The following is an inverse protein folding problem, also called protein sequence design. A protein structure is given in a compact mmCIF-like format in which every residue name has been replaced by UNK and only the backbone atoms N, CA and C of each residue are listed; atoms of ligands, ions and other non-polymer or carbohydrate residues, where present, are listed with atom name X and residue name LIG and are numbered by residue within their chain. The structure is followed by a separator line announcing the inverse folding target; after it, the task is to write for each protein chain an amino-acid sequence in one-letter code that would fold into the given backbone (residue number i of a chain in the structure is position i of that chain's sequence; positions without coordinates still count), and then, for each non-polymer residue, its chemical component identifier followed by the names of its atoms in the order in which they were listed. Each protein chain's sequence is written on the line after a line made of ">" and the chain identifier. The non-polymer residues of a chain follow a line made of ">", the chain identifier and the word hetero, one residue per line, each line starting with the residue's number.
data_IF_941610057310
#
_entry.id   IF_941610057310
#
_cell.length_a   1.000
_cell.length_b   1.000
_cell.length_c   1.000
_cell.angle_alpha   90.00
_cell.angle_beta   90.00
_cell.angle_gamma   90.00
#
_symmetry.space_group_name_H-M   'P 1'
#
loop_
_entity.id
_entity.type
_entity.pdbx_description
1 polymer ?
#
# COMPACT_ATOMS: atom_id res chain seq x y z
N UNK A 1 1.14 -38.26 -21.65
CA UNK A 1 0.64 -37.02 -21.99
C UNK A 1 2.47 -36.84 -22.47
N UNK A 2 2.11 -35.69 -23.69
CA UNK A 2 3.09 -35.45 -24.23
C UNK A 2 4.10 -34.23 -22.89
N UNK A 3 5.35 -34.25 -23.24
CA UNK A 3 6.07 -34.28 -21.70
C UNK A 3 5.76 -31.91 -21.57
N UNK A 4 5.37 -31.66 -22.79
CA UNK A 4 4.88 -30.08 -23.17
C UNK A 4 3.54 -30.10 -22.48
N UNK A 5 2.64 -30.92 -22.48
CA UNK A 5 1.48 -30.77 -21.52
C UNK A 5 1.39 -31.03 -19.73
N UNK A 6 2.27 -31.50 -19.73
CA UNK A 6 2.69 -31.49 -18.00
C UNK A 6 3.19 -30.67 -17.45
N UNK A 7 4.10 -30.06 -18.30
CA UNK A 7 5.01 -29.11 -18.17
C UNK A 7 4.18 -27.86 -18.26
N UNK A 8 3.43 -27.32 -19.09
CA UNK A 8 2.29 -26.30 -19.36
C UNK A 8 1.18 -26.27 -17.56
N UNK A 9 0.61 -27.49 -17.66
CA UNK A 9 0.06 -28.24 -16.26
C UNK A 9 0.31 -27.39 -15.49
N UNK A 10 1.77 -27.99 -14.83
CA UNK A 10 2.07 -27.65 -13.59
C UNK A 10 2.35 -26.01 -13.54
N UNK A 11 3.02 -25.52 -14.29
CA UNK A 11 3.15 -24.11 -14.76
C UNK A 11 1.98 -23.23 -14.62
N UNK A 12 0.71 -23.74 -15.17
CA UNK A 12 -0.40 -23.56 -15.08
C UNK A 12 -0.73 -23.74 -13.47
N UNK A 13 -0.73 -24.41 -12.84
CA UNK A 13 -1.03 -24.84 -11.24
C UNK A 13 0.05 -23.74 -10.57
N UNK A 14 1.12 -23.60 -10.84
CA UNK A 14 2.47 -22.50 -9.96
C UNK A 14 1.69 -21.19 -9.98
N UNK A 15 1.43 -20.77 -11.58
CA UNK A 15 0.89 -19.50 -11.64
C UNK A 15 -0.66 -19.16 -10.56
N UNK A 16 -1.30 -20.26 -11.01
CA UNK A 16 -2.50 -20.08 -9.83
C UNK A 16 -2.42 -20.26 -8.36
N UNK A 17 -1.51 -20.82 -8.27
CA UNK A 17 -0.88 -20.88 -6.46
C UNK A 17 -0.65 -19.65 -6.07
N UNK A 18 0.76 -19.11 -6.80
CA UNK A 18 1.48 -17.69 -6.70
C UNK A 18 0.67 -16.69 -6.55
N UNK A 19 -0.58 -16.44 -8.12
CA UNK A 19 -1.99 -15.45 -7.77
C UNK A 19 -2.85 -16.00 -6.54
N UNK A 20 -3.29 -16.98 -6.46
CA UNK A 20 -3.98 -17.34 -4.96
C UNK A 20 -3.45 -16.68 -3.82
N UNK A 21 -1.84 -17.04 -3.86
CA UNK A 21 -1.48 -16.15 -2.44
C UNK A 21 -0.98 -15.02 -2.33
N UNK A 22 -1.23 -14.30 -3.60
CA UNK A 22 -0.65 -12.69 -4.03
C UNK A 22 -2.18 -11.98 -3.29
N UNK A 23 -3.40 -12.09 -4.09
CA UNK A 23 -4.57 -11.47 -4.28
C UNK A 23 -5.38 -11.72 -3.10
N UNK A 24 -5.22 -13.27 -2.68
CA UNK A 24 -6.29 -13.97 -2.00
C UNK A 24 -6.18 -12.72 -0.81
N UNK A 25 -5.60 -12.00 0.20
CA UNK A 25 -5.69 -11.92 1.44
C UNK A 25 -6.56 -9.98 1.15
N UNK A 26 -6.17 -9.76 -0.09
CA UNK A 26 -7.02 -8.55 -1.21
C UNK A 26 -8.22 -9.01 -1.17
N UNK A 27 -8.60 -10.30 -1.90
CA UNK A 27 -9.87 -10.43 -2.19
C UNK A 27 -10.25 -10.30 -0.74
N UNK A 28 -10.12 -10.95 -0.10
CA UNK A 28 -10.70 -11.11 1.58
C UNK A 28 -11.33 -10.02 2.21
N UNK A 29 -10.06 -8.73 2.31
CA UNK A 29 -10.30 -7.83 2.94
C UNK A 29 -11.02 -7.06 1.96
N UNK A 30 -11.52 -7.08 0.64
CA UNK A 30 -12.55 -6.72 -0.12
C UNK A 30 -13.79 -7.27 -0.03
N UNK A 31 -14.27 -8.34 0.58
CA UNK A 31 -15.71 -9.38 1.14
C UNK A 31 -16.09 -8.46 2.37
N UNK A 32 -14.94 -8.39 3.44
CA UNK A 32 -14.98 -8.32 4.72
C UNK A 32 -15.30 -6.50 4.83
N UNK A 33 -14.73 -6.01 3.64
CA UNK A 33 -15.41 -4.72 3.83
C UNK A 33 -16.80 -4.34 3.80
N UNK A 34 -17.80 -5.47 3.76
CA UNK A 34 -19.50 -5.57 3.10
C UNK A 34 -19.98 -5.90 4.66
N UNK A 35 -19.06 -6.16 5.56
CA UNK A 35 -19.60 -7.48 6.77
C UNK A 35 -20.22 -6.26 7.71
N UNK A 36 -20.63 -6.01 8.19
CA UNK A 36 -21.12 -5.22 9.32
C UNK A 36 -20.54 -5.82 10.78
N UNK A 37 -19.85 -6.87 10.68
CA UNK A 37 -18.93 -7.57 11.91
C UNK A 37 -18.09 -6.14 12.51
N UNK A 38 -17.85 -6.34 13.71
CA UNK A 38 -16.65 -5.50 14.29
C UNK A 38 -15.23 -5.74 13.96
N UNK A 39 -15.14 -6.83 13.39
CA UNK A 39 -13.59 -7.51 13.09
C UNK A 39 -14.03 -8.04 11.51
N UNK A 40 -12.63 -7.81 10.76
CA UNK A 40 -12.72 -8.52 9.63
C UNK A 40 -12.81 -9.77 9.33
N UNK A 41 -13.72 -10.47 9.29
CA UNK A 41 -14.17 -11.79 9.46
C UNK A 41 -15.56 -12.36 8.28
N UNK A 42 -14.88 -13.51 7.59
CA UNK A 42 -15.59 -14.30 6.42
C UNK A 42 -16.79 -14.94 6.96
N UNK A 43 -16.49 -15.52 8.43
CA UNK A 43 -17.16 -16.56 9.15
C UNK A 43 -17.02 -16.29 10.07
N UNK A 44 -17.96 -15.52 11.25
CA UNK A 44 -19.39 -15.74 11.11
C UNK A 44 -19.69 -14.30 9.75
N UNK A 45 -20.53 -14.54 8.80
CA UNK A 45 -21.22 -13.34 8.41
C UNK A 45 -22.73 -12.79 8.79
N UNK A 46 -22.26 -11.72 9.23
CA UNK A 46 -24.09 -11.04 9.59
C UNK A 46 -24.73 -10.46 8.83
N UNK A 47 -24.10 -9.24 7.91
CA UNK A 47 -24.92 -8.63 7.27
C UNK A 47 -24.42 -7.64 6.41
N UNK A 48 -24.76 -8.03 5.10
CA UNK A 48 -23.95 -6.66 4.45
C UNK A 48 -24.72 -5.56 4.25
N UNK A 49 -23.47 -4.82 4.70
CA UNK A 49 -23.79 -3.37 4.96
C UNK A 49 -22.37 -2.56 4.33
N UNK A 50 -23.08 -0.71 3.97
CA UNK A 50 -22.25 -0.26 3.50
C UNK A 50 -21.78 0.47 4.54
N UNK A 51 -21.88 0.68 6.10
CA UNK A 51 -21.72 1.23 7.14
C UNK A 51 -20.04 1.97 7.25
N UNK A 52 -19.42 0.58 6.95
CA UNK A 52 -17.51 0.94 7.38
C UNK A 52 -16.94 1.97 6.04
N UNK A 53 -18.06 2.85 5.27
CA UNK A 53 -17.52 3.05 4.23
C UNK A 53 -18.28 4.43 4.45
N UNK A 54 -19.23 4.40 5.52
CA UNK A 54 -19.65 6.22 5.83
C UNK A 54 -19.57 6.11 7.15
N UNK A 55 -20.53 5.56 7.89
CA UNK A 55 -20.60 6.93 9.36
C UNK A 55 -20.05 5.39 10.40
N UNK A 56 -19.68 4.15 10.10
CA UNK A 56 -19.09 3.72 11.42
C UNK A 56 -19.48 2.66 12.46
N UNK A 57 -19.26 2.29 13.11
CA UNK A 57 -19.77 1.43 14.68
C UNK A 57 -19.77 1.95 15.94
N UNK A 58 -19.90 2.06 17.02
CA UNK A 58 -19.85 1.93 18.36
C UNK A 58 -19.59 0.74 18.34
N UNK A 59 -18.23 0.46 19.02
CA UNK A 59 -17.58 -0.81 19.34
C UNK A 59 -18.84 -1.24 21.01
N UNK A 60 -18.32 -2.28 21.38
CA UNK A 60 -19.34 -2.84 22.13
C UNK A 60 -18.56 -2.65 23.75
N UNK A 61 -16.74 -2.30 23.81
CA UNK A 61 -16.41 -1.42 24.74
C UNK A 61 -16.60 0.14 24.82
N UNK A 62 -17.68 0.59 24.31
CA UNK A 62 -18.51 1.85 24.38
C UNK A 62 -17.12 2.57 22.83
N UNK A 63 -15.90 2.11 22.70
CA UNK A 63 -14.68 2.61 21.62
C UNK A 63 -15.79 3.10 20.64
N UNK A 64 -15.64 4.40 19.65
CA UNK A 64 -16.30 4.72 18.14
C UNK A 64 -15.36 3.83 17.37
N UNK A 65 -15.54 3.60 16.47
CA UNK A 65 -14.94 2.73 15.44
C UNK A 65 -15.10 3.92 14.23
N UNK A 66 -14.67 4.52 13.78
CA UNK A 66 -14.75 6.00 12.79
C UNK A 66 -14.95 4.98 11.71
N UNK A 67 -15.89 5.18 10.68
CA UNK A 67 -15.99 4.72 9.11
C UNK A 67 -15.38 5.28 8.23
N UNK A 68 -15.19 4.58 7.25
CA UNK A 68 -13.50 5.52 6.01
C UNK A 68 -14.42 7.09 5.85
N UNK A 69 -15.05 7.18 5.68
CA UNK A 69 -16.08 9.11 5.26
C UNK A 69 -15.68 9.67 7.04
N UNK A 70 -16.14 9.04 7.90
CA UNK A 70 -16.07 9.82 9.25
C UNK A 70 -14.55 9.96 9.96
N UNK A 71 -13.64 8.67 10.01
CA UNK A 71 -12.40 9.38 9.97
C UNK A 71 -11.46 9.71 9.90
N UNK A 72 -11.87 11.29 10.62
CA UNK A 72 -10.58 12.30 10.43
C UNK A 72 -8.89 11.92 10.66
N UNK A 73 -8.73 11.38 11.20
CA UNK A 73 -7.36 10.89 11.19
C UNK A 73 -6.88 9.96 10.25
N UNK A 74 -7.86 9.44 9.18
CA UNK A 74 -7.64 8.69 7.89
C UNK A 74 -7.44 9.69 6.65
N UNK A 75 -8.49 10.89 7.10
CA UNK A 75 -8.64 12.19 6.22
C UNK A 75 -7.01 12.91 6.19
N UNK A 76 -7.18 13.39 7.35
CA UNK A 76 -5.89 14.09 7.72
C UNK A 76 -4.27 13.23 7.32
N UNK A 77 -4.61 11.98 7.76
CA UNK A 77 -3.23 11.00 7.47
C UNK A 77 -3.38 11.30 5.53
N UNK A 78 -4.09 11.03 5.11
CA UNK A 78 -4.01 11.05 3.63
C UNK A 78 -3.11 12.39 3.11
N UNK A 79 -4.29 14.04 3.59
CA UNK A 79 -3.46 14.82 3.27
C UNK A 79 -1.85 15.33 3.42
N UNK A 80 -1.31 14.58 4.65
CA UNK A 80 0.16 14.85 5.12
C UNK A 80 0.62 13.90 4.27
N UNK A 81 0.14 12.22 4.05
CA UNK A 81 0.79 11.26 3.01
C UNK A 81 1.45 12.28 1.57
N UNK A 82 0.34 12.82 0.93
CA UNK A 82 0.31 13.70 -0.21
C UNK A 82 1.50 14.94 -0.40
N UNK A 83 1.46 15.78 0.62
CA UNK A 83 2.43 16.78 1.30
C UNK A 83 3.80 16.27 1.30
N UNK A 84 3.76 15.44 1.99
CA UNK A 84 5.05 14.28 1.73
C UNK A 84 5.71 13.64 0.83
N UNK A 85 5.29 12.92 -0.03
CA UNK A 85 5.12 12.47 -1.14
C UNK A 85 5.83 13.44 -2.23
N UNK A 86 4.87 14.39 -2.50
CA UNK A 86 5.36 15.49 -3.62
C UNK A 86 6.59 16.00 -3.15
N UNK A 87 6.35 16.43 -1.74
CA UNK A 87 8.05 17.32 -1.11
C UNK A 87 9.31 16.22 -1.47
N UNK A 88 8.95 15.30 -0.86
CA UNK A 88 9.81 14.11 -1.81
C UNK A 88 10.24 14.00 -2.64
N UNK A 89 9.07 14.23 -3.48
CA UNK A 89 9.29 13.62 -5.18
C UNK A 89 10.20 15.10 -5.81
N UNK A 90 10.00 16.32 -5.34
CA UNK A 90 10.51 17.91 -5.71
C UNK A 90 12.45 17.64 -4.73
N UNK A 91 11.84 17.12 -4.28
CA UNK A 91 14.22 16.82 -3.70
C UNK A 91 14.65 15.77 -4.09
N UNK A 92 14.42 14.48 -4.37
CA UNK A 92 14.90 13.11 -4.06
C UNK A 92 14.74 13.43 -6.38
N UNK A 93 14.64 13.80 -6.57
CA UNK A 93 14.16 13.40 -8.36
C UNK A 93 15.66 14.67 -8.66
N UNK A 94 15.74 15.90 -8.65
CA UNK A 94 16.99 16.69 -8.90
C UNK A 94 17.81 16.15 -8.14
N UNK A 95 17.78 15.75 -7.23
CA UNK A 95 18.57 15.65 -6.13
C UNK A 95 19.86 13.93 -6.60
N UNK A 96 19.17 13.03 -7.09
CA UNK A 96 19.26 12.03 -7.82
C UNK A 96 19.47 12.07 -9.47
N UNK A 97 18.65 12.86 -10.08
CA UNK A 97 19.41 13.75 -11.33
C UNK A 97 21.03 14.24 -11.10
N UNK A 98 20.95 15.28 -10.16
CA UNK A 98 22.43 15.40 -10.35
C UNK A 98 23.26 14.49 -9.97
N UNK A 99 23.77 13.75 -9.25
CA UNK A 99 24.22 12.86 -8.28
C UNK A 99 24.31 11.72 -9.56
N UNK A 100 23.42 11.53 -10.82
CA UNK A 100 23.72 10.61 -11.72
C UNK A 100 24.75 11.32 -12.93
N UNK A 101 24.35 12.52 -13.06
CA UNK A 101 25.14 13.59 -14.21
C UNK A 101 26.85 13.90 -13.31
N UNK A 102 26.99 13.99 -12.63
CA UNK A 102 28.20 14.04 -11.79
C UNK A 102 28.85 12.73 -11.73
N UNK A 103 28.23 11.93 -11.76
CA UNK A 103 28.95 10.33 -11.88
C UNK A 103 29.86 10.27 -13.69
N UNK A 104 29.09 10.78 -14.32
CA UNK A 104 28.80 10.69 -15.69
C UNK A 104 30.55 11.54 -16.37
N UNK A 105 31.01 12.46 -15.18
CA UNK A 105 31.65 13.50 -15.29
C UNK A 105 33.08 13.15 -14.33
N UNK A 106 32.92 12.63 -13.44
CA UNK A 106 33.77 11.71 -12.23
C UNK A 106 34.83 11.20 -12.78
N UNK A 107 35.94 11.47 -12.52
CA UNK A 107 37.02 10.72 -13.21
C UNK A 107 36.99 9.03 -12.75
N UNK A 108 37.87 8.19 -13.44
CA UNK A 108 37.18 6.67 -13.75
C UNK A 108 37.77 6.15 -12.53
N UNK A 109 38.90 6.56 -11.83
CA UNK A 109 39.37 6.04 -10.43
C UNK A 109 38.19 6.24 -9.43
N UNK A 110 37.61 7.47 -9.48
CA UNK A 110 37.11 7.70 -8.12
C UNK A 110 35.34 7.70 -8.44
N UNK A 111 35.02 7.10 -9.51
CA UNK A 111 34.18 6.38 -10.11
C UNK A 111 33.01 5.73 -9.08
N UNK A 112 33.85 4.54 -8.89
CA UNK A 112 33.51 3.70 -7.95
C UNK A 112 32.82 4.10 -6.31
N UNK A 113 34.05 4.96 -6.05
CA UNK A 113 33.45 5.65 -4.79
C UNK A 113 32.47 6.88 -4.40
N UNK A 114 32.75 7.39 -5.66
CA UNK A 114 31.08 7.93 -6.08
C UNK A 114 30.19 6.99 -6.22
N UNK A 115 29.84 6.50 -6.68
CA UNK A 115 28.80 5.35 -6.89
C UNK A 115 28.52 4.68 -5.92
N UNK A 116 29.61 4.11 -4.97
CA UNK A 116 28.88 3.13 -4.09
C UNK A 116 28.25 3.85 -3.10
N UNK A 117 28.93 5.47 -2.45
CA UNK A 117 28.38 6.65 -1.44
C UNK A 117 27.28 6.94 -2.09
N UNK A 118 26.87 6.76 -3.41
CA UNK A 118 25.36 7.19 -4.05
C UNK A 118 24.02 6.51 -3.36
N UNK A 119 24.73 4.89 -3.45
CA UNK A 119 23.90 4.01 -3.38
C UNK A 119 23.93 3.60 -1.69
N UNK A 120 25.16 3.75 -1.08
CA UNK A 120 24.74 3.82 0.73
C UNK A 120 23.53 3.60 1.16
N UNK A 121 22.50 5.06 0.94
CA UNK A 121 21.68 5.27 1.86
C UNK A 121 20.47 4.28 1.53
N UNK A 122 20.42 3.58 0.90
CA UNK A 122 19.38 2.18 0.31
C UNK A 122 19.70 1.28 1.25
N UNK A 123 20.61 0.87 1.94
CA UNK A 123 21.16 -0.06 2.71
C UNK A 123 21.12 0.03 4.15
N UNK A 124 20.60 1.31 4.75
CA UNK A 124 20.60 1.50 6.51
C UNK A 124 18.58 0.87 6.07
N UNK A 125 18.90 0.81 7.29
CA UNK A 125 17.45 0.28 7.87
C UNK A 125 16.51 1.75 8.20
N UNK A 126 15.41 1.49 7.45
CA UNK A 126 14.76 2.78 7.83
C UNK A 126 14.16 3.49 9.26
N UNK A 127 14.56 2.65 10.31
CA UNK A 127 14.61 3.20 11.19
C UNK A 127 15.89 4.31 11.41
N UNK A 128 16.46 3.46 10.96
CA UNK A 128 17.77 4.18 11.49
C UNK A 128 18.00 5.57 10.53
N UNK A 129 17.16 5.64 9.66
CA UNK A 129 17.44 6.85 8.81
C UNK A 129 16.71 7.73 9.93
N UNK A 130 15.38 7.28 9.82
CA UNK A 130 14.37 8.39 10.68
C UNK A 130 15.01 8.98 12.14
N UNK A 131 15.25 7.73 12.73
CA UNK A 131 15.18 8.49 14.26
C UNK A 131 17.16 9.00 14.48
N UNK A 132 17.79 8.75 12.91
CA UNK A 132 19.18 10.00 12.79
C UNK A 132 18.77 11.35 12.26
N UNK A 133 17.73 11.49 11.40
CA UNK A 133 17.04 12.60 10.86
C UNK A 133 16.57 13.23 11.90
N UNK A 134 15.86 12.91 12.65
CA UNK A 134 15.24 13.85 14.25
C UNK A 134 16.49 13.93 15.28
N UNK A 135 17.34 13.28 15.44
CA UNK A 135 18.68 13.75 16.43
C UNK A 135 19.39 14.31 15.62
N UNK A 136 19.60 14.67 14.19
CA UNK A 136 20.19 15.66 13.85
C UNK A 136 19.58 16.95 13.36
N UNK A 137 18.53 16.79 12.96
CA UNK A 137 17.66 18.31 13.36
C UNK A 137 17.24 18.90 14.47
N UNK A 138 17.09 17.82 15.49
CA UNK A 138 17.06 18.48 17.01
C UNK A 138 18.39 19.45 17.27
N UNK A 139 19.54 18.59 17.48
CA UNK A 139 20.68 19.39 17.39
C UNK A 139 20.61 20.52 16.61
N UNK A 140 20.74 20.29 15.43
CA UNK A 140 20.70 22.08 14.47
C UNK A 140 19.50 23.22 14.82
N UNK A 141 18.39 22.82 15.63
CA UNK A 141 17.81 23.49 15.81
C UNK A 141 18.25 23.92 17.64
N UNK A 142 18.51 23.48 18.58
CA UNK A 142 19.36 24.02 19.87
C UNK A 142 20.11 24.77 19.64
N UNK A 143 21.69 23.76 18.65
CA UNK A 143 22.53 25.26 18.11
C UNK A 143 22.13 26.52 17.78
N UNK A 144 20.80 26.54 16.76
CA UNK A 144 19.92 27.75 16.23
C UNK A 144 19.72 28.66 16.94
N UNK A 145 19.32 28.17 18.12
CA UNK A 145 18.44 29.05 19.60
C UNK A 145 17.18 28.87 19.63
N UNK A 146 16.35 29.57 19.50
CA UNK A 146 14.65 30.29 19.66
C UNK A 146 14.84 31.01 18.16
N UNK A 147 14.05 30.04 16.95
CA UNK A 147 13.89 30.86 15.91
C UNK A 147 13.31 30.25 14.99
N UNK A 148 12.99 30.86 13.77
CA UNK A 148 13.24 29.56 12.23
C UNK A 148 13.45 28.12 12.37
N UNK A 149 14.56 28.52 12.18
CA UNK A 149 15.89 26.77 12.29
C UNK A 149 15.00 25.97 13.27
N UNK A 150 14.45 26.48 14.79
CA UNK A 150 14.03 25.30 16.02
C UNK A 150 12.58 24.48 15.28
N UNK A 151 11.98 26.12 14.66
CA UNK A 151 10.59 25.58 14.25
C UNK A 151 10.58 24.73 13.20
N UNK A 152 11.35 24.77 12.55
CA UNK A 152 11.78 23.73 11.21
C UNK A 152 12.40 22.27 11.54
N UNK A 153 13.41 22.45 12.68
CA UNK A 153 14.12 21.47 12.84
C UNK A 153 13.35 20.05 13.36
N UNK A 154 12.10 20.65 14.15
CA UNK A 154 11.52 19.99 14.85
C UNK A 154 9.77 19.50 14.14
N UNK A 155 9.42 19.66 12.88
CA UNK A 155 8.84 19.99 11.80
C UNK A 155 8.76 18.35 11.69
N UNK A 156 7.32 17.29 12.22
CA UNK A 156 7.73 15.81 11.23
C UNK A 156 7.75 15.98 10.09
N UNK A 157 6.64 16.89 9.86
CA UNK A 157 6.55 16.80 7.73
C UNK A 157 7.84 16.83 7.25
N UNK A 158 8.65 17.93 7.27
CA UNK A 158 9.68 18.38 7.12
C UNK A 158 11.00 17.65 7.37
N UNK A 159 11.44 16.78 8.47
CA UNK A 159 11.96 15.75 9.02
C UNK A 159 11.91 14.30 8.11
N UNK A 160 10.43 14.48 7.75
CA UNK A 160 10.26 13.08 6.94
C UNK A 160 10.14 13.16 5.50
N UNK A 161 10.35 14.33 5.19
CA UNK A 161 10.61 14.51 3.78
C UNK A 161 12.01 14.60 3.84
N UNK A 162 12.95 15.14 4.38
CA UNK A 162 14.50 14.62 4.53
C UNK A 162 14.99 13.19 4.78
N UNK A 163 14.38 12.77 5.36
CA UNK A 163 14.76 11.41 5.86
C UNK A 163 14.33 10.33 4.86
N UNK A 164 13.42 10.46 4.17
CA UNK A 164 12.69 10.01 2.87
C UNK A 164 13.51 10.00 1.64
N UNK A 165 13.74 11.20 1.77
CA UNK A 165 14.67 11.81 0.29
C UNK A 165 16.20 11.74 0.28
N UNK A 166 16.72 10.77 1.23
CA UNK A 166 18.02 10.33 1.90
C UNK A 166 17.96 8.83 1.05
N UNK A 167 17.27 8.05 1.11
CA UNK A 167 17.16 6.85 0.08
C UNK A 167 16.73 6.78 -0.70
N UNK A 168 15.19 7.66 -0.69
CA UNK A 168 14.92 7.79 -2.61
C UNK A 168 15.50 7.98 -3.25
N UNK A 169 16.35 9.66 -3.36
CA UNK A 169 17.02 10.15 -3.90
C UNK A 169 18.13 8.90 -5.11
N UNK A 170 18.36 7.67 -3.97
CA UNK A 170 19.51 6.62 -4.79
C UNK A 170 18.14 5.61 -5.64
N UNK A 171 17.17 5.64 -5.57
CA UNK A 171 16.24 4.88 -6.90
C UNK A 171 16.48 6.08 -8.02
N UNK A 172 16.11 7.19 -7.36
CA UNK A 172 16.00 8.39 -8.75
C UNK A 172 17.42 8.25 -9.53
N UNK A 173 18.59 7.74 -8.87
CA UNK A 173 19.83 8.19 -9.03
C UNK A 173 19.97 7.02 -9.88
N UNK A 174 19.34 5.88 -9.60
CA UNK A 174 19.58 4.80 -10.66
C UNK A 174 19.22 4.65 -11.58
N UNK A 175 17.97 5.26 -11.95
CA UNK A 175 16.69 5.10 -13.31
C UNK A 175 17.32 6.62 -14.11
N UNK A 176 18.11 7.04 -13.36
CA UNK A 176 19.04 8.14 -14.42
C UNK A 176 20.16 7.42 -14.76
N UNK A 177 21.11 6.86 -13.61
CA UNK A 177 22.18 6.24 -14.44
C UNK A 177 21.95 5.11 -15.75
N UNK A 178 21.25 4.55 -15.23
CA UNK A 178 20.48 3.88 -16.70
C UNK A 178 19.93 4.19 -17.64
N UNK A 179 19.06 5.68 -17.81
CA UNK A 179 19.23 6.50 -18.59
C UNK A 179 20.25 6.87 -19.23
N UNK A 180 20.47 7.41 -18.71
CA UNK A 180 22.43 8.10 -19.24
C UNK A 180 23.58 6.88 -19.97
N UNK A 181 23.33 6.48 -19.48
CA UNK A 181 23.87 4.90 -20.09
C UNK A 181 23.69 5.13 -21.73
N UNK A 182 22.36 5.25 -22.25
CA UNK A 182 22.15 5.11 -23.57
C UNK A 182 22.68 6.33 -24.16
N UNK A 183 22.58 7.53 -23.62
CA UNK A 183 22.83 8.63 -24.01
C UNK A 183 23.98 9.18 -24.99
N UNK A 184 23.98 9.30 -26.42
CA UNK A 184 24.79 9.60 -27.44
C UNK A 184 25.38 10.94 -27.28
N UNK A 185 26.60 11.55 -26.52
CA UNK A 185 27.41 12.15 -26.13
C UNK A 185 27.90 13.39 -26.81
N UNK A 186 27.65 12.79 -28.40
CA UNK A 186 28.26 13.33 -29.71
C UNK A 186 27.05 14.46 -29.55
N UNK A 187 25.62 14.49 -29.32
CA UNK A 187 24.60 15.10 -29.24
C UNK A 187 25.05 16.51 -28.84
N UNK A 188 25.81 16.50 -27.55
CA UNK A 188 26.02 17.40 -26.26
C UNK A 188 27.47 18.15 -27.21
N UNK A 189 28.38 17.67 -27.78
CA UNK A 189 29.62 18.03 -28.59
C UNK A 189 29.42 18.64 -30.13
N UNK A 190 28.25 18.25 -30.52
CA UNK A 190 27.85 18.64 -31.62
C UNK A 190 27.18 19.77 -31.47
N UNK A 191 26.07 20.39 -30.27
CA UNK A 191 25.41 21.54 -29.73
C UNK A 191 26.44 22.97 -29.36
N UNK A 192 27.20 22.06 -28.42
CA UNK A 192 28.71 23.33 -28.05
C UNK A 192 29.64 23.37 -29.40
N UNK A 193 29.71 22.75 -30.19
CA UNK A 193 30.28 23.05 -31.50
C UNK A 193 29.81 24.46 -32.84
N UNK A 194 28.11 24.61 -32.63
CA UNK A 194 27.37 25.51 -33.01
C UNK A 194 27.30 26.52 -32.26
N UNK A 195 28.14 26.62 -31.56
CA UNK A 195 27.96 27.69 -30.30
C UNK A 195 26.85 28.18 -29.14
N UNK A 196 26.07 26.81 -28.70
CA UNK A 196 25.25 26.65 -27.73
C UNK A 196 26.13 26.40 -26.64
N UNK A 197 25.62 27.50 -25.23
CA UNK A 197 26.01 27.62 -23.85
C UNK A 197 25.94 26.04 -23.13
N UNK A 198 27.04 25.61 -22.30
CA UNK A 198 26.35 24.56 -21.70
C UNK A 198 24.83 24.24 -20.89
N UNK A 199 24.32 25.60 -20.21
CA UNK A 199 23.62 25.68 -20.28
C UNK A 199 22.34 25.40 -20.75
N UNK A 200 22.21 25.83 -22.29
CA UNK A 200 21.58 25.31 -23.43
C UNK A 200 21.65 24.34 -23.75
N UNK A 201 22.45 23.47 -23.19
CA UNK A 201 22.84 22.16 -23.88
C UNK A 201 21.85 21.26 -22.97
N UNK A 202 22.03 21.52 -21.43
CA UNK A 202 21.47 21.07 -20.28
C UNK A 202 20.01 20.96 -20.84
N UNK A 203 19.44 22.41 -21.26
CA UNK A 203 18.05 22.46 -20.93
C UNK A 203 17.39 22.07 -22.23
N UNK A 204 18.33 22.20 -22.92
CA UNK A 204 17.46 21.73 -25.00
C UNK A 204 17.82 20.15 -25.53
N UNK A 205 18.90 19.49 -24.98
CA UNK A 205 19.10 18.35 -25.46
C UNK A 205 19.02 17.51 -24.12
N UNK A 206 19.36 17.97 -22.95
CA UNK A 206 19.44 16.71 -22.19
C UNK A 206 18.87 16.21 -21.21
N UNK A 207 17.88 17.46 -20.38
CA UNK A 207 16.37 17.09 -19.72
C UNK A 207 15.39 16.81 -20.73
N UNK A 208 15.35 17.69 -22.26
CA UNK A 208 14.28 16.79 -22.84
C UNK A 208 14.43 14.81 -23.24
N UNK A 209 15.62 14.99 -23.31
CA UNK A 209 16.34 13.50 -22.91
C UNK A 209 16.09 12.65 -22.07
N UNK A 210 16.00 12.97 -20.72
CA UNK A 210 16.09 12.49 -19.69
C UNK A 210 14.42 13.11 -19.28
N UNK A 211 13.94 13.23 -19.81
CA UNK A 211 12.07 13.36 -19.49
C UNK A 211 11.64 12.38 -19.39
N UNK A 212 11.47 11.50 -20.26
CA UNK A 212 10.55 10.28 -19.55
C UNK A 212 11.17 9.08 -18.16
N UNK A 213 12.75 9.49 -18.20
CA UNK A 213 13.34 9.30 -16.84
C UNK A 213 12.43 9.91 -15.44
N UNK A 214 12.11 11.32 -15.77
CA UNK A 214 12.07 12.01 -15.03
C UNK A 214 10.74 11.73 -14.43
N UNK A 215 9.92 11.65 -15.06
CA UNK A 215 8.55 11.49 -15.64
C UNK A 215 8.64 10.03 -14.34
N UNK A 216 9.04 8.66 -15.00
CA UNK A 216 9.07 7.63 -14.61
C UNK A 216 9.85 7.61 -12.71
N UNK A 217 10.84 8.26 -12.67
CA UNK A 217 11.63 8.18 -11.03
C UNK A 217 10.55 9.43 -10.32
N UNK A 218 9.72 10.38 -10.63
CA UNK A 218 9.23 11.06 -10.02
C UNK A 218 7.44 10.18 -9.62
N UNK A 219 6.91 9.43 -10.50
CA UNK A 219 6.35 8.47 -10.00
C UNK A 219 6.59 7.02 -8.80
N UNK A 220 7.84 7.21 -9.07
CA UNK A 220 8.90 5.79 -8.28
C UNK A 220 8.84 6.53 -6.52
N UNK A 221 9.63 8.13 -6.86
CA UNK A 221 9.77 8.35 -5.58
C UNK A 221 8.03 8.85 -4.76
N UNK A 222 7.38 9.17 -5.35
CA UNK A 222 5.93 9.51 -5.33
C UNK A 222 5.54 8.18 -4.44
N UNK A 223 5.42 7.23 -5.02
CA UNK A 223 4.66 5.52 -4.38
C UNK A 223 5.99 5.19 -3.66
N UNK A 224 6.89 5.37 -3.29
CA UNK A 224 8.11 4.84 -2.27
C UNK A 224 8.42 5.57 -1.62
N UNK A 225 7.67 6.89 -1.08
CA UNK A 225 7.37 7.91 -0.19
C UNK A 225 6.19 7.37 0.24
N UNK A 226 5.06 7.43 0.10
CA UNK A 226 3.48 7.25 0.28
C UNK A 226 3.00 6.12 0.82
N UNK A 227 4.15 5.03 0.27
CA UNK A 227 3.82 3.52 1.04
C UNK A 227 4.78 3.23 2.35
N UNK A 228 5.47 4.56 2.54
CA UNK A 228 6.86 4.40 3.42
C UNK A 228 6.07 4.34 4.72
N UNK A 229 6.17 3.32 5.48
CA UNK A 229 5.85 3.16 6.74
C UNK A 229 7.55 3.25 7.74
N UNK A 230 7.88 2.52 7.43
CA UNK A 230 9.77 2.46 8.37
C UNK A 230 10.26 3.52 8.42
N UNK A 231 10.35 4.58 8.10
CA UNK A 231 10.99 5.46 8.09
C UNK A 231 10.32 6.57 8.62
N UNK A 232 9.07 6.64 8.35
CA UNK A 232 7.79 7.98 8.74
C UNK A 232 7.59 7.87 10.17
N UNK A 233 7.21 6.66 10.27
CA UNK A 233 6.63 6.06 11.89
C UNK A 233 8.03 6.98 13.20
N UNK A 234 9.11 6.74 12.86
CA UNK A 234 9.87 7.78 13.66
C UNK A 234 10.57 9.25 12.96
N UNK A 235 10.27 9.49 12.06
CA UNK A 235 10.02 10.65 11.83
C UNK A 235 9.18 12.11 11.69
N UNK A 236 8.12 11.22 11.63
CA UNK A 236 6.44 12.12 11.72
C UNK A 236 6.20 12.12 12.98
N UNK A 237 7.12 12.36 14.18
CA UNK A 237 6.98 13.13 15.52
C UNK A 237 5.57 12.66 15.65
N UNK A 238 4.88 14.15 16.42
CA UNK A 238 3.50 14.15 16.64
C UNK A 238 2.09 14.25 15.31
N UNK A 239 3.13 14.50 14.28
CA UNK A 239 1.91 14.20 13.02
C UNK A 239 1.47 12.66 12.55
N UNK A 240 0.52 12.37 11.52
CA UNK A 240 0.39 10.96 11.57
C UNK A 240 0.21 10.96 9.84
N UNK A 241 0.66 9.98 9.46
CA UNK A 241 0.52 9.75 7.98
C UNK A 241 -0.42 8.41 7.65
N UNK A 242 -0.80 8.18 6.51
CA UNK A 242 -2.22 7.52 5.97
C UNK A 242 -1.08 6.12 6.47
N UNK A 243 0.08 5.35 6.42
CA UNK A 243 0.57 4.60 6.86
C UNK A 243 0.67 4.36 8.28
N UNK A 244 1.09 4.97 8.58
CA UNK A 244 1.03 4.73 10.09
C UNK A 244 -0.40 5.17 10.71
N UNK A 245 -1.09 5.86 10.47
CA UNK A 245 -2.18 5.68 10.85
C UNK A 245 -3.08 4.50 10.81
N UNK A 246 -3.25 3.88 9.58
CA UNK A 246 -3.51 2.30 9.43
C UNK A 246 -2.76 1.35 10.20
N UNK A 247 -1.50 1.29 10.42
CA UNK A 247 -0.73 0.67 11.04
C UNK A 247 -1.10 0.66 12.43
N UNK A 248 -1.13 2.15 13.34
CA UNK A 248 -1.44 2.42 14.49
C UNK A 248 -3.02 1.96 14.85
N UNK A 249 -4.34 1.75 14.08
CA UNK A 249 -5.25 1.15 13.67
C UNK A 249 -5.16 -0.52 13.54
N UNK A 250 -4.24 -1.18 13.02
CA UNK A 250 -3.79 -2.91 13.37
C UNK A 250 -3.54 -3.29 14.15
N UNK A 251 -2.84 -2.03 15.02
CA UNK A 251 -2.03 -2.77 16.31
C UNK A 251 -3.19 -2.47 17.69
N UNK A 252 -4.08 -1.33 17.42
CA UNK A 252 -5.19 -1.46 18.36
C UNK A 252 -6.46 -2.18 18.18
N UNK A 253 -6.31 -3.11 17.12
CA UNK A 253 -7.34 -3.76 16.80
C UNK A 253 -7.81 -3.33 15.60
N UNK A 254 -8.25 -4.49 14.60
CA UNK A 254 -8.51 -3.93 13.36
C UNK A 254 -10.28 -3.66 12.93
N UNK A 255 -9.82 -2.50 12.34
CA UNK A 255 -11.67 -1.97 12.15
C UNK A 255 -11.32 -2.41 10.88
N UNK A 256 -13.24 -3.13 10.35
CA UNK A 256 -13.42 -3.29 8.65
C UNK A 256 -13.28 -1.53 8.32
N UNK A 257 -13.28 -0.95 8.71
CA UNK A 257 -12.45 0.56 8.26
C UNK A 257 -11.78 0.68 7.09
N UNK A 258 -10.65 -0.26 7.73
CA UNK A 258 -9.16 -0.69 6.61
C UNK A 258 -9.96 -1.11 5.61
N UNK A 259 -10.70 -2.29 5.73
CA UNK A 259 -10.70 -2.96 4.78
C UNK A 259 -11.84 -1.86 3.72
N UNK A 260 -12.49 -1.87 4.30
CA UNK A 260 -13.21 -0.65 2.86
C UNK A 260 -12.02 0.56 2.54
N UNK A 261 -10.95 0.93 3.26
CA UNK A 261 -9.90 1.74 2.60
C UNK A 261 -9.27 0.88 1.48
N UNK A 262 -8.32 -0.34 1.95
CA UNK A 262 -8.38 -1.21 1.19
C UNK A 262 -9.39 -1.54 -0.43
N UNK A 263 -10.21 -1.59 -0.45
CA UNK A 263 -11.22 -1.81 -1.56
C UNK A 263 -11.38 -0.81 -2.28
N UNK A 264 -11.19 0.87 -1.76
CA UNK A 264 -11.10 2.04 -2.14
C UNK A 264 -10.05 2.26 -3.28
N UNK A 265 -8.67 1.89 -2.75
CA UNK A 265 -7.10 1.67 -3.19
C UNK A 265 -7.08 0.65 -4.39
N UNK A 266 -7.63 -0.60 -4.02
CA UNK A 266 -8.10 -1.16 -5.43
C UNK A 266 -8.73 -0.95 -6.66
N UNK A 267 -9.49 -0.49 -5.81
CA UNK A 267 -10.81 -0.07 -7.09
C UNK A 267 -10.08 1.35 -7.60
N UNK A 268 -9.52 2.09 -7.28
CA UNK A 268 -9.06 3.30 -7.83
C UNK A 268 -7.77 2.70 -8.92
N UNK A 269 -7.22 1.93 -8.21
CA UNK A 269 -6.23 1.38 -8.93
C UNK A 269 -6.36 0.31 -9.90
N UNK A 270 -7.34 -0.49 -9.92
CA UNK A 270 -7.63 -0.98 -11.20
C UNK A 270 -8.18 0.02 -12.38
N UNK A 271 -8.93 1.09 -11.65
CA UNK A 271 -9.99 1.94 -12.45
C UNK A 271 -8.40 2.74 -13.15
N UNK A 272 -7.37 3.02 -13.03
CA UNK A 272 -6.47 3.61 -13.65
C UNK A 272 -5.85 2.82 -13.99
N UNK A 273 -5.32 1.78 -14.31
CA UNK A 273 -4.70 0.82 -15.22
C UNK A 273 -5.60 0.21 -16.12
N UNK A 274 -6.58 0.12 -16.08
CA UNK A 274 -8.11 -0.02 -17.19
C UNK A 274 -7.76 1.04 -17.70
N UNK A 275 -7.68 2.60 -17.42
CA UNK A 275 -8.05 3.89 -18.22
C UNK A 275 -6.75 3.83 -18.72
N UNK A 276 -5.39 3.89 -18.22
CA UNK A 276 -4.50 3.76 -19.07
C UNK A 276 -3.94 2.62 -20.29
N UNK A 277 -4.97 1.43 -19.61
CA UNK A 277 -4.29 0.88 -20.88
C UNK A 277 -5.22 0.79 -22.53
N UNK A 278 -6.60 1.38 -21.82
CA UNK A 278 -7.17 2.01 -23.10
C UNK A 278 -6.84 2.75 -24.28
N UNK A 279 -6.38 3.86 -22.63
CA UNK A 279 -5.50 5.26 -23.86
C UNK A 279 -4.18 4.44 -24.18
N UNK A 280 -3.46 3.80 -23.81
CA UNK A 280 -2.46 3.26 -24.76
C UNK A 280 -3.00 2.70 -25.70
N UNK A 281 -3.96 1.48 -25.65
CA UNK A 281 -4.42 0.66 -27.08
C UNK A 281 -4.86 1.61 -27.59
N UNK A 282 -5.96 3.04 -27.95
CA UNK A 282 -6.25 4.12 -28.63
C UNK A 282 -4.99 4.52 -29.67
N UNK A 283 -3.63 4.88 -28.79
CA UNK A 283 -2.95 5.37 -29.03
C UNK A 283 -2.09 4.54 -30.30
N UNK A 284 -1.74 3.63 -30.16
CA UNK A 284 -1.09 2.12 -30.50
C UNK A 284 -2.15 1.98 -32.21
N UNK A 285 -3.61 2.00 -32.07
CA UNK A 285 -4.13 1.96 -32.94
C UNK A 285 -3.95 3.05 -33.87
N UNK A 286 -4.40 4.31 -33.38
CA UNK A 286 -3.87 5.46 -34.28
C UNK A 286 -2.13 5.49 -34.75
N UNK A 287 -1.57 4.68 -33.98
CA UNK A 287 0.03 5.24 -34.36
C UNK A 287 -0.12 3.71 -36.32
N UNK A 288 -0.86 3.04 -35.95
CA UNK A 288 -0.98 2.35 -37.02
C UNK A 288 -1.65 2.74 -38.06
N UNK A 289 -2.70 3.13 -37.74
CA UNK A 289 -3.70 3.91 -38.47
C UNK A 289 -2.98 4.72 -39.70
N UNK A 290 -2.18 5.76 -38.76
CA UNK A 290 -1.42 6.93 -39.37
C UNK A 290 0.09 6.23 -40.50
N UNK A 291 0.64 4.83 -39.67
CA UNK A 291 1.51 4.31 -40.65
C UNK A 291 1.04 3.40 -42.02
N UNK A 292 0.31 2.80 -41.85
CA UNK A 292 -0.97 2.27 -43.03
C UNK A 292 -1.31 3.45 -43.98
N UNK A 293 -1.53 4.31 -43.73
CA UNK A 293 -1.91 5.85 -44.37
C UNK A 293 -0.71 6.61 -45.33
N UNK A 294 0.42 6.03 -44.45
CA UNK A 294 1.57 6.77 -44.88
C UNK A 294 2.29 5.65 -46.14
N UNK A 295 1.93 4.58 -45.74
CA UNK A 295 2.34 3.38 -47.11
C UNK A 295 1.58 3.56 -48.18
N UNK A 296 0.17 3.99 -47.49
CA UNK A 296 -0.55 3.96 -48.86
C UNK A 296 -0.25 4.75 -49.87
N UNK A 297 -0.12 6.33 -49.32
CA UNK A 297 0.87 7.59 -49.94
C UNK A 297 1.82 6.98 -50.80
N UNK A 298 2.56 6.14 -50.27
CA UNK A 298 3.80 6.06 -50.73
C UNK A 298 3.51 4.79 -52.43
N UNK A 299 2.97 3.97 -51.69
CA UNK A 299 2.98 2.88 -52.97
C UNK A 299 2.24 3.21 -54.47
N UNK A 300 0.92 4.39 -53.88
CA UNK A 300 -0.41 4.55 -54.92
C UNK A 300 -1.06 3.13 -55.63
N UNK A 301 -1.17 2.18 -54.81
CA UNK A 301 -1.43 0.99 -55.08
C UNK A 301 -2.57 0.71 -54.28
N UNK A 302 -3.79 0.31 -55.11
CA UNK A 302 -4.94 0.47 -54.42
C UNK A 302 -5.82 -1.32 -53.81
N UNK A 303 -4.16 -2.04 -53.85
CA UNK A 303 -4.56 -3.17 -53.12
C UNK A 303 -4.35 -2.90 -51.40
N UNK A 304 -3.98 -1.74 -51.28
CA UNK A 304 -4.12 -2.03 -49.78
C UNK A 304 -5.13 -1.36 -49.35
N UNK A 305 -6.08 -1.37 -50.27
CA UNK A 305 -7.49 -0.69 -49.38
C UNK A 305 -7.92 -2.37 -48.72
N UNK A 306 -7.58 -2.80 -47.30
CA UNK A 306 -8.05 -3.47 -47.27
C UNK A 306 -9.29 -3.15 -46.32
N UNK A 307 -10.76 -3.60 -47.13
CA UNK A 307 -11.70 -3.29 -46.56
C UNK A 307 -12.09 -4.12 -45.73
N UNK A 308 -11.46 -3.90 -44.15
CA UNK A 308 -11.82 -4.22 -43.30
C UNK A 308 -13.41 -4.11 -43.18
N UNK A 309 -14.18 -4.54 -43.48
CA UNK A 309 -15.67 -5.03 -42.51
C UNK A 309 -15.90 -5.18 -41.26
N UNK A 310 -15.69 -4.12 -40.56
CA UNK A 310 -15.74 -4.23 -39.20
C UNK A 310 -16.92 -5.00 -38.80
N UNK A 311 -16.56 -6.69 -39.00
CA UNK A 311 -17.49 -7.43 -38.40
C UNK A 311 -17.37 -6.53 -37.04
N UNK A 312 -18.84 -6.78 -36.37
CA UNK A 312 -18.78 -6.49 -34.79
C UNK A 312 -19.13 -7.65 -34.32
N UNK A 313 -17.69 -7.81 -34.01
CA UNK A 313 -17.26 -9.27 -33.38
C UNK A 313 -17.94 -8.28 -31.81
N UNK A 314 -18.23 -8.79 -30.64
CA UNK A 314 -18.68 -8.50 -29.53
C UNK A 314 -17.20 -8.88 -28.88
N UNK A 315 -16.64 -8.01 -28.07
CA UNK A 315 -15.09 -8.52 -27.49
C UNK A 315 -15.39 -9.38 -26.71
N UNK A 316 -14.78 -10.56 -26.06
CA UNK A 316 -14.98 -11.60 -24.82
C UNK A 316 -15.16 -11.23 -23.61
N UNK A 317 -14.68 -9.70 -23.73
CA UNK A 317 -14.67 -9.00 -22.53
C UNK A 317 -16.26 -8.49 -22.10
N UNK A 318 -16.83 -8.65 -23.08
CA UNK A 318 -18.27 -7.90 -22.85
C UNK A 318 -19.04 -9.56 -22.08
N UNK A 319 -19.24 -10.94 -23.06
CA UNK A 319 -19.64 -11.97 -22.47
C UNK A 319 -19.22 -12.04 -20.71
N UNK A 320 -18.30 -11.90 -20.24
CA UNK A 320 -17.54 -11.76 -19.19
C UNK A 320 -18.15 -10.83 -17.89
N UNK A 321 -17.91 -9.51 -18.15
CA UNK A 321 -18.88 -8.26 -18.04
C UNK A 321 -20.35 -8.83 -17.43
N UNK A 322 -20.81 -9.40 -18.75
CA UNK A 322 -22.33 -9.55 -18.32
C UNK A 322 -22.40 -10.95 -17.52
N UNK A 323 -21.68 -12.05 -17.90
CA UNK A 323 -21.77 -12.90 -16.94
C UNK A 323 -21.72 -12.35 -15.22
N UNK A 324 -20.49 -11.52 -15.06
CA UNK A 324 -20.58 -11.08 -13.74
C UNK A 324 -21.30 -10.32 -12.80
N UNK A 325 -22.26 -9.49 -14.03
CA UNK A 325 -23.67 -8.64 -13.72
C UNK A 325 -24.74 -9.68 -13.01
N UNK A 326 -24.17 -10.78 -14.29
CA UNK A 326 -25.66 -11.62 -13.75
C UNK A 326 -25.51 -12.66 -12.42
N UNK A 327 -24.00 -12.89 -11.91
CA UNK A 327 -23.68 -13.67 -11.36
C UNK A 327 -24.38 -12.46 -9.70
N UNK A 328 -23.47 -11.10 -10.34
CA UNK A 328 -23.55 -10.51 -8.60
C UNK A 328 -25.59 -10.09 -8.93
N UNK A 329 -26.36 -9.91 -9.55
CA UNK A 329 -27.56 -9.87 -9.35
C UNK A 329 -27.96 -11.04 -8.55
N UNK A 330 -28.11 -11.87 -8.74
CA UNK A 330 -28.19 -13.42 -8.33
C UNK A 330 -27.91 -13.41 -7.09
N UNK A 331 -26.43 -13.06 -6.68
CA UNK A 331 -25.85 -13.33 -5.50
C UNK A 331 -26.45 -12.29 -4.44
N UNK A 332 -27.25 -10.88 -5.31
CA UNK A 332 -27.40 -9.50 -4.38
C UNK A 332 -29.37 -10.56 -3.63
N UNK A 333 -30.14 -10.94 -5.01
CA UNK A 333 -31.32 -11.00 -4.81
C UNK A 333 -30.91 -12.23 -3.82
N UNK A 334 -30.23 -13.39 -3.26
CA UNK A 334 -30.02 -14.38 -2.85
C UNK A 334 -29.89 -13.50 -1.35
N UNK A 335 -29.13 -12.60 -1.39
CA UNK A 335 -28.92 -11.88 0.38
C UNK A 335 -30.17 -11.21 0.79
N UNK A 336 -31.31 -10.49 0.03
CA UNK A 336 -32.23 -9.85 0.11
C UNK A 336 -33.40 -10.91 0.62
N UNK A 337 -33.40 -12.50 0.15
CA UNK A 337 -34.27 -13.19 0.54
C UNK A 337 -34.30 -14.03 1.48
N UNK A 338 -32.47 -13.96 1.92
CA UNK A 338 -32.24 -14.53 3.39
C UNK A 338 -32.24 -13.45 4.21
N UNK A 339 -32.64 -12.21 4.39
CA UNK A 339 -32.72 -11.20 5.29
C UNK A 339 -31.45 -10.63 5.93
N UNK A 340 -30.18 -10.97 4.97
CA UNK A 340 -28.96 -10.95 5.32
C UNK A 340 -28.28 -9.26 5.34
N UNK A 341 -29.61 -8.25 4.22
CA UNK A 341 -28.77 -6.63 4.22
C UNK A 341 -29.81 -5.77 4.49
N UNK A 342 -29.26 -4.62 5.15
CA UNK A 342 -30.09 -3.56 5.59
C UNK A 342 -29.93 -3.44 7.01
N UNK A 343 -30.62 -2.13 7.34
CA UNK A 343 -30.38 -1.16 9.03
C UNK A 343 -31.09 -2.52 9.63
N UNK A 344 -32.12 -3.23 9.21
CA UNK A 344 -33.09 -3.72 10.42
C UNK A 344 -31.58 -5.21 10.70
N UNK A 345 -31.38 -5.91 9.53
CA UNK A 345 -30.03 -7.12 10.16
C UNK A 345 -28.94 -6.87 10.57
N UNK A 346 -28.57 -5.31 10.71
CA UNK A 346 -27.41 -4.88 10.96
C UNK A 346 -28.06 -4.38 12.91
N UNK A 347 -29.10 -3.88 13.00
CA UNK A 347 -29.82 -3.79 14.24
C UNK A 347 -29.88 -5.20 15.00
N UNK A 348 -30.78 -6.17 14.45
CA UNK A 348 -30.94 -8.01 14.71
C UNK A 348 -29.64 -8.56 15.07
N UNK A 349 -28.78 -8.17 14.06
CA UNK A 349 -27.45 -8.98 14.76
C UNK A 349 -26.64 -8.24 15.92
N UNK A 350 -26.61 -7.13 16.00
CA UNK A 350 -26.49 -6.09 17.37
C UNK A 350 -27.01 -6.69 18.75
N UNK A 351 -28.02 -6.59 18.83
CA UNK A 351 -29.15 -6.81 20.08
C UNK A 351 -28.50 -8.45 20.26
N UNK A 352 -28.03 -9.69 18.63
CA UNK A 352 -28.41 -11.21 19.25
C UNK A 352 -26.75 -11.44 20.00
N UNK A 353 -26.12 -10.06 19.22
CA UNK A 353 -24.33 -10.55 20.34
C UNK A 353 -24.67 -9.79 21.36
N UNK A 354 -25.35 -8.77 21.76
CA UNK A 354 -25.68 -7.99 22.90
C UNK A 354 -26.33 -8.93 24.10
N UNK A 355 -27.74 -9.48 23.68
CA UNK A 355 -28.14 -10.97 24.50
C UNK A 355 -26.89 -11.65 25.14
N UNK A 356 -26.32 -12.16 23.66
CA UNK A 356 -25.41 -13.41 24.23
C UNK A 356 -24.50 -12.80 25.33
N UNK A 357 -23.77 -11.53 24.90
CA UNK A 357 -22.77 -11.05 26.17
C UNK A 357 -23.31 -11.08 27.19
N UNK A 358 -24.72 -10.20 27.90
CA UNK A 358 -25.69 -10.18 28.45
C UNK A 358 -25.34 -11.66 29.63
N UNK A 359 -26.03 -12.91 28.77
CA UNK A 359 -25.91 -13.94 29.43
C UNK A 359 -24.52 -14.59 29.90
N UNK A 360 -23.77 -14.49 28.97
CA UNK A 360 -22.30 -14.98 28.94
C UNK A 360 -21.62 -14.07 30.55
N UNK A 361 -22.00 -12.98 30.57
CA UNK A 361 -21.88 -12.38 31.93
C UNK A 361 -22.49 -12.73 33.18
N UNK A 362 -23.74 -12.93 32.66
CA UNK A 362 -24.76 -13.64 34.10
C UNK A 362 -23.95 -15.21 34.25
N UNK A 363 -23.69 -16.02 33.48
CA UNK A 363 -22.93 -17.64 33.56
C UNK A 363 -21.87 -16.88 34.52
N UNK A 364 -20.48 -15.77 33.95
CA UNK A 364 -19.58 -15.66 34.79
C UNK A 364 -19.74 -15.42 36.45
N UNK A 365 -21.11 -14.53 36.38
CA UNK A 365 -21.17 -13.88 38.15
C UNK A 365 -22.21 -15.22 38.64
N UNK A 366 -22.66 -15.93 38.03
CA UNK A 366 -22.96 -17.26 38.75
C UNK A 366 -21.94 -18.10 39.16
N UNK A 367 -21.13 -18.12 37.81
CA UNK A 367 -19.95 -19.42 38.76
C UNK A 367 -19.09 -18.55 39.55
N UNK A 368 -18.82 -17.49 39.50
CA UNK A 368 -18.15 -16.36 40.84
C UNK A 368 -18.59 -16.69 42.28
N UNK A 369 -20.25 -16.61 41.92
CA UNK A 369 -20.42 -16.52 43.55
C UNK A 369 -20.92 -18.08 43.53
N UNK A 370 -20.69 -19.04 42.85
CA UNK A 370 -20.28 -20.38 43.59
C UNK A 370 -19.18 -21.02 43.46
N UNK A 371 -17.83 -20.38 42.99
CA UNK A 371 -17.29 -20.20 43.94
C UNK A 371 -16.58 -19.28 45.20
N UNK A 372 -16.87 -18.62 45.55
CA UNK A 372 -16.97 -17.89 46.75
C UNK A 372 -18.20 -19.14 47.65
N UNK A 373 -19.29 -19.82 47.05
CA UNK A 373 -19.74 -21.23 47.84
C UNK A 373 -18.65 -22.25 48.34
N UNK A 374 -17.78 -22.29 47.14
CA UNK A 374 -16.07 -23.01 47.45
C UNK A 374 -15.42 -22.57 48.47
N UNK A 375 -15.40 -21.49 49.28
CA UNK A 375 -14.65 -21.38 50.40
C UNK A 375 -15.71 -21.39 51.92
N UNK A 376 -17.01 -22.22 51.84
CA UNK A 376 -17.52 -22.81 52.96
C UNK A 376 -17.10 -24.44 52.44
N UNK A 377 -16.88 -25.09 53.08
CA UNK A 377 -15.91 -26.09 52.75
C UNK A 377 -16.66 -27.50 52.63
N UNK A 378 -16.83 -28.24 51.88
CA UNK A 378 -16.87 -29.36 51.73
C UNK A 378 -15.93 -30.10 50.32
N UNK A 379 -15.29 -30.58 50.79
CA UNK A 379 -14.16 -31.90 49.89
C UNK A 379 -14.89 -32.83 48.78
N UNK A 380 -15.36 -31.98 47.60
CA UNK A 380 -15.32 -33.07 46.29
C UNK A 380 -14.42 -32.40 44.90
N UNK A 381 -13.67 -33.01 45.60
CA UNK A 381 -12.72 -32.80 44.66
C UNK A 381 -12.75 -33.83 43.44
N UNK A 382 -12.78 -32.95 42.18
CA UNK A 382 -12.99 -33.05 40.46
C UNK A 382 -11.42 -33.57 40.02
N UNK A 383 -11.08 -34.74 40.15
CA UNK A 383 -10.18 -35.34 39.88
C UNK A 383 -9.50 -35.20 38.35
N UNK A 384 -10.14 -34.22 37.72
CA UNK A 384 -9.61 -34.35 36.16
C UNK A 384 -8.84 -32.90 35.79
N UNK A 385 -8.89 -32.57 37.15
CA UNK A 385 -7.84 -31.08 36.63
C UNK A 385 -6.41 -31.23 37.47
N UNK A 386 -6.36 -32.06 38.60
CA UNK A 386 -5.14 -31.61 39.32
C UNK A 386 -3.71 -31.96 38.54
N UNK A 387 -3.60 -32.70 37.34
CA UNK A 387 -2.43 -33.13 37.11
C UNK A 387 -1.96 -32.20 36.12
N UNK A 388 -2.06 -30.78 35.75
CA UNK A 388 -1.31 -30.04 35.33
C UNK A 388 -0.43 -29.16 35.60
N UNK A 389 -0.65 -28.90 37.52
CA UNK A 389 0.72 -28.06 37.92
C UNK A 389 1.62 -28.98 38.59
N UNK A 390 1.56 -30.25 38.26
CA UNK A 390 2.46 -30.68 39.08
C UNK A 390 2.19 -31.33 40.65
N UNK A 391 2.78 -32.02 40.96
CA UNK A 391 2.35 -32.89 42.40
C UNK A 391 2.43 -31.61 43.85
N UNK A 392 1.48 -30.86 44.37
CA UNK A 392 1.75 -29.75 45.20
C UNK A 392 2.35 -30.63 46.56
N UNK A 393 2.56 -31.86 46.77
CA UNK A 393 4.47 -32.04 47.67
C UNK A 393 5.50 -32.58 47.46
N UNK A 394 5.65 -32.33 45.86
CA UNK A 394 7.27 -32.42 45.61
C UNK A 394 8.13 -31.56 46.12
N UNK A 395 7.84 -30.77 47.46
CA UNK A 395 8.65 -30.40 48.06
C UNK A 395 8.96 -29.87 49.18
N UNK A 396 7.55 -30.91 50.01
CA UNK A 396 7.79 -31.37 51.52
C UNK A 396 8.96 -31.89 51.63
N UNK A 397 10.04 -32.87 51.13
CA UNK A 397 10.55 -33.44 51.51
C UNK A 397 12.14 -32.57 51.27
N UNK A 398 12.14 -31.45 51.14
CA UNK A 398 13.83 -30.56 50.99
C UNK A 398 13.69 -30.09 52.15
N UNK A 399 14.13 -30.48 53.53
CA UNK A 399 14.18 -30.27 54.38
C UNK A 399 15.68 -29.78 54.89
N UNK A 400 15.79 -28.49 55.39
CA UNK A 400 16.87 -27.55 55.87
C UNK A 400 17.31 -26.53 55.39
N UNK A 401 16.66 -25.67 55.83
CA UNK A 401 17.40 -24.18 56.61
C UNK A 401 16.42 -23.37 57.53
N UNK A 402 16.84 -23.30 58.97
CA UNK A 402 16.40 -22.31 59.97
C UNK A 402 17.02 -21.12 59.45
#
# INVERSE_FOLDING_TARGET
>A
MKPQHALNFIFGIYIFIFLTYLFGPLIIMSITAFNSAEFPSITPWECFSWRWFQEGKIAYDGQHLAGLASDWRLHDGLIKSLIIGTGVVILAVPIGMAASIVLTQVHSRLRTIFYSVSIMPVLFPGVIIGISTVVLWDRIATIGGEGFIADIGRNGIFLTILGQTCFISTYCFLIFVARLQRFDQTQEEAALDLGASQTQVFFKILIPYLMPAIASSAVIAFLASFENYNTTVFSILSDQTLTTVIASKVRLGISPAISALALVIIALTLIAAISYEILRRREDRRKKERQDLLLFEQTKDSRLQKNEKKSFKIPKSVFVILFLMVVGIFSFNQLIKNNLYGPACVTAAEEAKKSKFSEQLKLLQQNQVSDDALQEGELGGNQDYGDIFGDPNLFKDFGGFD
#
